data_IF_136203098846
#
_entry.id   IF_136203098846
#
_cell.length_a   1.000
_cell.length_b   1.000
_cell.length_c   1.000
_cell.angle_alpha   90.00
_cell.angle_beta   90.00
_cell.angle_gamma   90.00
#
_symmetry.space_group_name_H-M   'P 1'
#
loop_
_entity.id
_entity.type
_entity.pdbx_description
1 polymer ?
#
# COMPACT_ATOMS: atom_id res chain seq x y z
N UNK A 1 -15.57 9.80 -9.84
CA UNK A 1 -14.72 10.81 -9.27
C UNK A 1 -14.11 10.74 -7.47
N UNK A 2 -14.91 9.16 -7.31
CA UNK A 2 -14.91 8.55 -6.22
C UNK A 2 -13.94 8.46 -4.90
N UNK A 3 -12.89 8.25 -5.99
CA UNK A 3 -11.59 7.96 -4.44
C UNK A 3 -11.35 9.13 -3.76
N UNK A 4 -11.37 10.60 -4.32
CA UNK A 4 -11.09 11.32 -3.66
C UNK A 4 -11.81 12.07 -2.35
N UNK A 5 -13.03 10.88 -2.41
CA UNK A 5 -13.92 11.55 -1.53
C UNK A 5 -14.25 10.28 -0.46
N UNK A 6 -13.80 8.84 -0.64
CA UNK A 6 -13.93 7.83 0.02
C UNK A 6 -12.80 7.31 0.44
N UNK A 7 -11.34 7.57 -0.13
CA UNK A 7 -10.18 7.25 0.41
C UNK A 7 -10.22 7.39 2.15
N UNK A 8 -9.61 6.14 2.73
CA UNK A 8 -9.43 5.99 4.29
C UNK A 8 -7.50 5.95 4.12
N UNK A 9 -7.39 4.96 3.71
CA UNK A 9 -5.84 5.09 3.64
C UNK A 9 -5.26 3.65 2.28
N UNK A 10 -3.86 4.01 1.95
CA UNK A 10 -3.33 3.18 1.27
C UNK A 10 -2.53 2.14 2.29
N UNK A 11 -2.46 1.00 1.81
CA UNK A 11 -1.00 0.22 2.28
C UNK A 11 -0.03 0.37 1.00
N UNK A 12 0.98 0.31 1.48
CA UNK A 12 2.34 0.08 0.48
C UNK A 12 2.97 -0.23 0.72
N UNK A 13 3.70 -1.56 -0.51
CA UNK A 13 4.89 -2.56 0.18
C UNK A 13 5.68 -2.20 -0.93
N UNK A 14 6.73 -1.96 -1.25
CA UNK A 14 8.15 -1.72 -2.08
C UNK A 14 8.19 -2.84 -2.85
N UNK A 15 8.08 -2.70 -4.43
CA UNK A 15 8.43 -4.44 -5.29
C UNK A 15 9.75 -4.98 -4.52
N UNK A 16 10.41 -4.55 -4.22
CA UNK A 16 11.75 -5.52 -3.62
C UNK A 16 11.22 -5.85 -2.42
N UNK A 17 10.75 -5.23 -1.29
CA UNK A 17 10.05 -5.86 -0.13
C UNK A 17 9.12 -7.82 -0.63
N UNK A 18 8.46 -7.06 -1.13
CA UNK A 18 7.19 -7.74 -2.05
C UNK A 18 8.15 -9.41 -2.73
N UNK A 19 8.91 -9.02 -3.68
CA UNK A 19 10.07 -9.69 -4.30
C UNK A 19 10.96 -10.31 -3.39
N UNK A 20 10.92 -10.20 -2.00
CA UNK A 20 12.04 -10.97 -1.35
C UNK A 20 11.23 -11.70 -0.17
N UNK A 21 9.80 -11.50 0.54
CA UNK A 21 9.18 -12.13 0.95
C UNK A 21 7.84 -12.73 -0.06
N UNK A 22 7.95 -12.75 -1.46
CA UNK A 22 7.34 -13.84 -2.05
C UNK A 22 5.83 -13.61 -1.98
N UNK A 23 5.01 -13.19 -1.02
CA UNK A 23 3.89 -12.63 -0.99
C UNK A 23 3.84 -11.29 0.01
N UNK A 24 2.24 -10.91 -0.20
CA UNK A 24 1.43 -9.67 0.33
C UNK A 24 1.73 -9.92 1.66
N UNK A 25 1.27 -11.25 1.85
CA UNK A 25 0.64 -11.48 3.58
C UNK A 25 1.73 -11.75 4.29
N UNK A 26 3.17 -12.20 3.59
CA UNK A 26 4.11 -12.21 4.19
C UNK A 26 4.52 -10.73 4.44
N UNK A 27 4.73 -10.34 3.25
CA UNK A 27 4.83 -8.29 3.98
C UNK A 27 4.91 -7.46 4.80
N UNK A 28 3.46 -8.09 4.92
CA UNK A 28 2.50 -7.42 6.44
C UNK A 28 3.28 -8.06 7.48
N UNK A 29 3.45 -9.68 7.56
CA UNK A 29 3.55 -10.27 8.70
C UNK A 29 4.92 -9.76 9.38
N UNK A 30 5.92 -9.46 8.22
CA UNK A 30 7.29 -9.36 8.42
C UNK A 30 7.14 -7.49 8.60
N UNK A 31 6.28 -6.72 8.64
CA UNK A 31 6.29 -5.15 8.82
C UNK A 31 6.59 -4.70 8.05
N UNK A 32 6.60 -4.80 6.76
CA UNK A 32 7.15 -4.28 5.60
C UNK A 32 6.06 -3.21 4.81
N UNK A 33 4.59 -3.34 5.11
CA UNK A 33 3.32 -3.09 4.79
C UNK A 33 3.29 -1.78 5.42
N UNK A 34 3.40 -0.95 5.09
CA UNK A 34 3.05 0.59 5.50
C UNK A 34 1.87 0.51 5.18
N UNK A 35 1.00 1.89 5.88
CA UNK A 35 -0.19 2.33 5.93
C UNK A 35 0.17 3.79 5.95
N UNK A 36 0.04 4.66 4.61
CA UNK A 36 0.28 5.75 4.13
C UNK A 36 -1.17 6.44 3.34
N UNK A 37 -1.43 7.77 4.22
CA UNK A 37 -2.53 8.93 4.19
C UNK A 37 -2.31 9.42 2.68
N UNK A 38 -3.49 10.32 2.64
CA UNK A 38 -3.40 11.34 1.26
C UNK A 38 -2.32 11.83 0.85
N UNK A 39 -1.63 12.33 1.30
CA UNK A 39 -0.57 13.36 1.76
C UNK A 39 1.11 12.14 1.06
N UNK A 40 0.67 10.64 0.97
CA UNK A 40 2.12 10.07 0.59
C UNK A 40 2.33 10.07 -1.21
N UNK A 41 4.02 10.61 -1.45
CA UNK A 41 3.49 10.70 -3.05
C UNK A 41 4.43 9.01 -2.79
N UNK A 42 3.54 8.23 -4.48
CA UNK A 42 3.87 6.82 -4.40
C UNK A 42 5.40 7.20 -5.12
N UNK A 43 6.03 6.19 -4.88
CA UNK A 43 7.99 5.95 -5.69
C UNK A 43 7.85 5.05 -6.43
N UNK A 44 8.25 5.36 -7.49
CA UNK A 44 8.67 4.00 -8.66
C UNK A 44 8.64 2.29 -7.78
N UNK A 45 7.74 1.37 -8.38
CA UNK A 45 7.75 0.20 -7.91
C UNK A 45 7.03 0.19 -6.35
N UNK A 46 6.51 1.11 -5.68
CA UNK A 46 5.71 0.59 -4.69
C UNK A 46 4.08 0.17 -5.49
N UNK A 47 3.75 -1.12 -4.29
CA UNK A 47 2.98 -1.53 -4.77
C UNK A 47 1.42 -1.64 -3.92
N UNK A 48 0.35 -1.21 -4.04
CA UNK A 48 -0.30 -0.24 -3.70
C UNK A 48 -1.89 -0.76 -3.22
N UNK A 49 -2.29 -1.20 -2.10
CA UNK A 49 -3.69 -1.50 -1.69
C UNK A 49 -4.49 -0.70 -1.51
N UNK A 50 -5.51 0.02 -2.08
CA UNK A 50 -6.22 1.44 -2.05
C UNK A 50 -7.38 1.08 -1.00
N UNK A 51 -7.40 1.48 0.44
CA UNK A 51 -8.93 0.49 1.07
C UNK A 51 -9.97 2.40 1.12
N UNK A 52 -10.75 2.07 0.32
CA UNK A 52 -12.18 2.89 0.09
C UNK A 52 -13.21 2.63 1.25
N UNK A 53 -13.84 3.97 1.51
CA UNK A 53 -15.42 3.28 1.86
C UNK A 53 -16.41 3.18 0.98
N UNK A 54 -16.90 2.70 0.68
CA UNK A 54 -18.45 2.14 -0.37
C UNK A 54 -19.34 3.26 0.47
#
# INVERSE_FOLDING_TARGET
>A
TDFQKGFIKAEIISFDDLVETGSVAEARAKGKARMEGKDYVMQDGDVVEFRFNV
#
